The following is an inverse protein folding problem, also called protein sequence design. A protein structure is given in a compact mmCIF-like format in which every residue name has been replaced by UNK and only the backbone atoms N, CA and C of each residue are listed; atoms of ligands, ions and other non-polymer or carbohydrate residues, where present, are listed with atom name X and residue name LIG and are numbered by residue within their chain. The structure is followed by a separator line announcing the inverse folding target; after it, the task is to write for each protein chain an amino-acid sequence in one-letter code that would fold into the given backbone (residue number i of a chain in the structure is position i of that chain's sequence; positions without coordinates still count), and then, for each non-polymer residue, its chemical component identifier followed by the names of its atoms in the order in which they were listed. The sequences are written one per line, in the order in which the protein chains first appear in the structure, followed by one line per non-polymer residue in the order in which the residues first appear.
data_IF_266189779528
#
_entry.id   IF_266189779528
#
_cell.length_a   1.000
_cell.length_b   1.000
_cell.length_c   1.000
_cell.angle_alpha   90.00
_cell.angle_beta   90.00
_cell.angle_gamma   90.00
#
_symmetry.space_group_name_H-M   'P 1'
#
loop_
_entity.id
_entity.type
_entity.pdbx_description
1 polymer ?
#
# COMPACT_ATOMS: atom_id res chain seq x y z
N UNK A 1 32.17 18.28 -24.40
CA UNK A 1 31.95 17.55 -22.95
C UNK A 1 31.99 16.23 -23.08
N UNK A 2 33.16 16.18 -22.23
CA UNK A 2 33.54 14.39 -22.37
C UNK A 2 32.09 13.28 -21.71
N UNK A 3 31.86 11.88 -22.13
CA UNK A 3 31.26 11.41 -21.66
C UNK A 3 31.10 11.00 -20.28
N UNK A 4 32.22 11.40 -19.82
CA UNK A 4 32.40 11.06 -18.21
C UNK A 4 31.91 12.27 -17.22
N UNK A 5 31.60 13.35 -17.75
CA UNK A 5 30.86 14.46 -17.76
C UNK A 5 29.58 14.43 -17.35
N UNK A 6 29.12 14.09 -18.25
CA UNK A 6 27.85 13.79 -18.53
C UNK A 6 27.04 12.52 -17.74
N UNK A 7 27.67 11.33 -17.79
CA UNK A 7 27.39 10.51 -16.68
C UNK A 7 27.94 10.95 -15.36
N UNK A 8 28.58 12.06 -14.96
CA UNK A 8 28.67 12.48 -13.37
C UNK A 8 27.72 13.28 -13.03
N UNK A 9 27.17 13.97 -13.98
CA UNK A 9 25.89 15.36 -13.67
C UNK A 9 24.40 14.41 -13.85
N UNK A 10 24.56 13.44 -14.57
CA UNK A 10 23.30 12.61 -14.28
C UNK A 10 23.07 11.54 -13.36
N UNK A 11 24.09 11.24 -12.46
CA UNK A 11 24.32 10.51 -10.96
C UNK A 11 24.29 11.90 -9.92
N UNK A 12 24.90 12.81 -10.63
CA UNK A 12 24.98 14.12 -9.46
C UNK A 12 22.92 14.31 -9.19
N UNK A 13 22.52 14.55 -10.21
CA UNK A 13 20.90 14.85 -10.41
C UNK A 13 20.24 13.70 -10.05
N UNK A 14 20.60 12.65 -9.61
CA UNK A 14 19.96 11.61 -9.15
C UNK A 14 20.20 11.67 -7.55
N UNK A 15 21.12 11.71 -7.04
CA UNK A 15 21.31 11.79 -5.72
C UNK A 15 20.89 13.22 -4.76
N UNK A 16 20.62 14.30 -5.76
CA UNK A 16 20.45 15.73 -5.27
C UNK A 16 18.88 15.22 -5.36
N UNK A 17 18.28 14.59 -6.13
CA UNK A 17 16.64 13.88 -6.18
C UNK A 17 16.19 12.90 -4.80
N UNK A 18 17.12 12.09 -4.56
CA UNK A 18 17.09 11.10 -3.22
C UNK A 18 17.04 12.10 -2.05
N UNK A 19 18.17 13.19 -2.24
CA UNK A 19 18.33 14.42 -0.91
C UNK A 19 17.02 14.93 -0.80
N UNK A 20 16.59 15.78 -1.66
CA UNK A 20 15.21 16.39 -1.88
C UNK A 20 14.18 15.77 -1.39
N UNK A 21 13.91 13.95 -1.99
CA UNK A 21 13.21 13.43 -1.28
C UNK A 21 13.26 13.24 0.25
N UNK A 22 14.16 12.86 0.74
CA UNK A 22 14.64 12.80 2.52
C UNK A 22 14.22 14.15 2.95
N UNK A 23 14.60 14.83 2.86
CA UNK A 23 14.08 16.30 3.24
C UNK A 23 13.10 16.69 3.22
N UNK A 24 12.13 16.19 2.14
CA UNK A 24 10.40 16.62 2.19
C UNK A 24 10.15 15.27 3.28
N UNK A 25 10.39 14.43 3.56
CA UNK A 25 10.24 13.19 4.30
C UNK A 25 10.45 13.73 5.94
N UNK A 26 11.26 13.89 5.98
CA UNK A 26 11.99 14.72 7.08
C UNK A 26 11.05 15.99 7.11
N UNK A 27 10.55 17.17 6.74
CA UNK A 27 9.52 18.21 6.90
C UNK A 27 8.74 17.86 7.23
N UNK A 28 8.24 16.33 6.69
CA UNK A 28 6.30 15.73 6.87
C UNK A 28 6.27 15.20 7.89
N UNK A 29 7.31 14.86 8.32
CA UNK A 29 7.24 14.00 10.06
C UNK A 29 7.20 14.73 11.20
N UNK A 30 7.78 16.05 10.73
CA UNK A 30 7.61 17.10 11.91
C UNK A 30 6.85 18.35 11.73
N UNK A 31 5.94 18.15 10.28
CA UNK A 31 4.01 18.11 10.62
C UNK A 31 3.07 17.65 10.99
N UNK A 32 3.39 16.34 11.43
CA UNK A 32 2.95 15.69 11.99
C UNK A 32 2.27 15.79 13.16
N UNK A 33 3.16 15.77 14.72
CA UNK A 33 2.14 16.55 15.63
C UNK A 33 1.65 17.91 15.69
N UNK A 34 1.51 18.60 14.87
CA UNK A 34 0.49 20.06 14.76
C UNK A 34 -0.93 19.32 14.04
N UNK A 35 -0.63 17.96 12.99
CA UNK A 35 -1.85 17.62 12.42
C UNK A 35 -2.57 16.71 13.09
N UNK A 36 -2.28 15.88 14.28
CA UNK A 36 -2.61 15.40 15.15
C UNK A 36 -3.59 15.58 16.18
N UNK A 37 -3.22 16.86 16.05
CA UNK A 37 -3.99 18.52 17.24
C UNK A 37 -5.64 18.77 16.58
N UNK A 38 -5.22 18.58 15.43
CA UNK A 38 -6.84 18.46 14.14
C UNK A 38 -7.06 17.14 13.52
N UNK A 39 -7.04 16.16 15.46
CA UNK A 39 -7.96 14.76 14.78
C UNK A 39 -9.67 14.75 13.31
N UNK A 40 -10.10 15.86 13.56
CA UNK A 40 -10.80 15.81 12.34
C UNK A 40 -10.92 15.66 11.04
N UNK A 41 -9.40 16.38 10.74
CA UNK A 41 -8.78 16.51 9.33
C UNK A 41 -8.09 14.97 8.99
N UNK A 42 -7.57 14.36 9.90
CA UNK A 42 -7.13 13.07 9.92
C UNK A 42 -8.15 11.90 9.33
N UNK A 43 -9.42 11.74 10.29
CA UNK A 43 -10.38 11.09 10.34
C UNK A 43 -11.43 11.42 9.16
N UNK A 44 -11.48 12.41 8.46
CA UNK A 44 -11.91 13.18 7.40
C UNK A 44 -11.39 12.39 6.09
N UNK A 45 -9.68 12.23 6.16
CA UNK A 45 -9.14 11.61 5.08
C UNK A 45 -8.67 10.25 4.74
N UNK A 46 -8.98 9.23 6.56
CA UNK A 46 -8.72 8.18 6.74
C UNK A 46 -10.37 7.17 5.70
N UNK A 47 -11.47 8.28 6.02
CA UNK A 47 -12.52 8.33 5.40
C UNK A 47 -12.48 8.00 3.66
N UNK A 48 -12.25 9.08 3.69
CA UNK A 48 -12.02 9.76 2.42
C UNK A 48 -11.01 8.68 1.14
N UNK A 49 -9.81 8.40 1.58
CA UNK A 49 -8.92 6.83 1.24
C UNK A 49 -9.38 5.78 1.26
N UNK A 50 -9.99 5.31 2.51
CA UNK A 50 -10.53 3.86 2.82
C UNK A 50 -11.74 3.35 2.43
N UNK A 51 -12.59 4.49 1.88
CA UNK A 51 -14.18 3.91 1.65
C UNK A 51 -14.35 4.27 -0.13
N UNK A 52 -13.32 5.09 -0.34
CA UNK A 52 -13.33 4.83 -1.90
C UNK A 52 -12.43 3.72 -2.02
N UNK A 53 -11.81 2.94 -1.57
CA UNK A 53 -10.63 2.08 -2.31
C UNK A 53 -11.44 0.82 -1.82
N UNK A 54 -12.33 0.88 -0.84
CA UNK A 54 -13.18 -0.04 -0.72
C UNK A 54 -13.65 -1.10 -1.85
N UNK A 55 -14.16 -0.85 -2.25
CA UNK A 55 -14.82 -1.65 -4.09
C UNK A 55 -14.22 -2.24 -4.39
N UNK A 56 -12.51 -1.68 -5.20
CA UNK A 56 -11.35 -1.97 -5.68
C UNK A 56 -10.74 -3.58 -4.71
N UNK A 57 -10.67 -3.48 -3.46
CA UNK A 57 -10.05 -4.24 -2.49
C UNK A 57 -11.11 -5.09 -2.22
N UNK A 58 -12.38 -5.21 -1.63
CA UNK A 58 -12.97 -6.41 -1.61
C UNK A 58 -13.50 -7.34 -3.25
N UNK A 59 -13.44 -6.44 -4.27
CA UNK A 59 -13.74 -7.59 -5.74
C UNK A 59 -12.27 -7.79 -5.88
N UNK A 60 -11.29 -7.43 -5.36
CA UNK A 60 -9.88 -8.09 -5.78
C UNK A 60 -9.83 -8.99 -4.79
N UNK A 61 -9.89 -9.15 -3.71
CA UNK A 61 -9.58 -9.80 -2.65
C UNK A 61 -10.59 -10.81 -2.59
N UNK A 62 -12.02 -10.99 -3.32
CA UNK A 62 -12.40 -12.09 -3.52
C UNK A 62 -12.03 -13.02 -4.86
N UNK A 63 -11.79 -12.17 -5.50
CA UNK A 63 -11.46 -12.65 -7.37
C UNK A 63 -9.89 -13.50 -6.90
N UNK A 64 -9.20 -12.91 -6.40
CA UNK A 64 -7.87 -13.45 -6.12
C UNK A 64 -7.70 -14.86 -4.93
N UNK A 65 -8.70 -14.67 -3.77
CA UNK A 65 -9.14 -15.71 -2.98
C UNK A 65 -9.96 -17.34 -3.76
N UNK A 66 -10.35 -17.23 -5.30
CA UNK A 66 -11.32 -17.80 -5.87
C UNK A 66 -10.03 -18.68 -6.62
N UNK A 67 -8.97 -17.73 -7.33
CA UNK A 67 -7.88 -17.88 -8.24
C UNK A 67 -6.95 -19.18 -6.90
N UNK A 68 -6.51 -18.98 -5.87
CA UNK A 68 -5.87 -19.11 -4.93
C UNK A 68 -6.47 -20.29 -4.44
N UNK A 69 -7.45 -20.10 -4.48
CA UNK A 69 -8.14 -21.90 -3.86
C UNK A 69 -8.15 -22.96 -5.38
N UNK A 70 -8.51 -22.46 -6.18
CA UNK A 70 -8.19 -23.45 -7.09
C UNK A 70 -6.86 -23.84 -7.73
N UNK A 71 -6.23 -22.90 -7.75
CA UNK A 71 -4.39 -23.02 -8.15
C UNK A 71 -3.77 -24.28 -6.99
N UNK A 72 -4.07 -23.79 -5.65
CA UNK A 72 -3.47 -24.58 -4.74
C UNK A 72 -4.34 -25.78 -4.70
N UNK A 73 -5.56 -25.75 -4.48
CA UNK A 73 -6.24 -26.97 -4.61
C UNK A 73 -5.55 -27.98 -5.77
N UNK A 74 -5.28 -27.98 -6.73
CA UNK A 74 -4.65 -28.93 -8.13
C UNK A 74 -3.38 -28.81 -7.45
N UNK A 75 -2.61 -28.18 -6.72
CA UNK A 75 -1.19 -28.45 -6.91
C UNK A 75 -1.11 -29.59 -5.53
N UNK A 76 -2.00 -29.53 -4.06
CA UNK A 76 -1.68 -30.01 -2.97
C UNK A 76 -2.59 -31.46 -3.52
N UNK A 77 -3.53 -31.50 -4.52
CA UNK A 77 -4.19 -33.20 -4.74
C UNK A 77 -2.67 -34.25 -5.32
N UNK A 78 -1.89 -33.38 -6.40
CA UNK A 78 -1.04 -33.73 -6.82
C UNK A 78 0.05 -34.41 -5.45
N UNK A 79 0.20 -33.79 -4.54
CA UNK A 79 0.93 -34.44 -3.22
C UNK A 79 0.12 -35.04 -1.92
N UNK A 80 -1.29 -35.91 -2.67
CA UNK A 80 -1.79 -35.94 -1.81
C UNK A 80 -2.28 -35.57 -0.02
N UNK A 81 -2.15 -34.20 -0.38
CA UNK A 81 -2.22 -33.06 0.87
C UNK A 81 -3.43 -32.07 1.03
N UNK A 82 -4.06 -32.45 -0.33
CA UNK A 82 -5.36 -31.59 0.30
C UNK A 82 -6.42 -31.06 1.12
N UNK A 83 -5.98 -31.91 2.44
CA UNK A 83 -6.41 -31.60 3.62
C UNK A 83 -5.89 -30.10 4.11
N UNK A 84 -5.03 -29.67 3.47
CA UNK A 84 -3.89 -28.33 4.34
C UNK A 84 -4.62 -27.11 3.16
N UNK A 85 -5.38 -27.10 2.17
CA UNK A 85 -5.73 -25.64 1.82
C UNK A 85 -6.12 -25.21 2.27
N UNK A 86 -6.91 -25.08 3.77
CA UNK A 86 -7.42 -23.80 4.29
C UNK A 86 -6.22 -23.02 4.84
N UNK A 87 -5.43 -23.83 5.56
CA UNK A 87 -4.02 -23.43 5.73
C UNK A 87 -2.90 -22.60 4.87
N UNK A 88 -2.59 -23.43 3.67
CA UNK A 88 -1.66 -22.57 2.52
C UNK A 88 -2.56 -21.20 2.06
N UNK A 89 -3.71 -21.33 1.55
CA UNK A 89 -4.42 -20.10 1.19
C UNK A 89 -4.44 -18.87 2.33
N UNK A 90 -4.70 -19.36 2.96
CA UNK A 90 -4.43 -18.61 4.33
C UNK A 90 -2.97 -17.62 4.48
N UNK A 91 -2.39 -18.26 4.65
CA UNK A 91 -0.83 -18.23 4.74
C UNK A 91 -0.44 -17.19 3.58
N UNK A 92 -0.90 -17.65 2.12
CA UNK A 92 -0.36 -17.16 1.22
C UNK A 92 -1.14 -15.95 1.33
N UNK A 93 -2.55 -15.47 1.63
CA UNK A 93 -3.24 -14.25 1.80
C UNK A 93 -2.53 -13.37 2.84
N UNK A 94 -2.86 -14.14 3.95
CA UNK A 94 -2.20 -13.21 5.11
C UNK A 94 -0.97 -12.55 5.83
N UNK A 95 -0.14 -13.71 5.08
CA UNK A 95 1.55 -13.02 5.13
C UNK A 95 2.37 -12.46 4.13
N UNK A 96 1.66 -12.83 2.69
CA UNK A 96 2.16 -11.75 1.27
C UNK A 96 1.48 -11.41 0.54
N UNK A 97 0.52 -12.04 -0.62
CA UNK A 97 -0.21 -11.09 -1.17
C UNK A 97 -1.62 -10.48 -0.82
N UNK A 98 -1.64 -10.46 0.51
CA UNK A 98 -2.87 -9.71 0.57
C UNK A 98 -2.43 -8.41 1.29
N UNK A 99 -1.10 -7.93 1.67
CA UNK A 99 -0.25 -6.88 2.25
C UNK A 99 0.28 -6.10 0.57
N UNK A 100 0.83 -6.98 0.03
CA UNK A 100 1.49 -6.75 -1.32
C UNK A 100 0.55 -6.17 -2.37
N UNK A 101 -0.55 -7.07 -2.73
CA UNK A 101 -1.82 -6.35 -3.91
C UNK A 101 -2.14 -5.51 -3.53
N UNK A 102 -3.00 -5.53 -2.10
CA UNK A 102 -3.62 -4.33 -1.74
C UNK A 102 -2.84 -3.24 -1.73
N UNK A 103 -1.15 -3.30 -1.33
CA UNK A 103 -0.70 -2.27 -1.54
C UNK A 103 -0.03 -1.41 -2.97
N UNK A 104 -0.51 -2.50 -4.37
CA UNK A 104 -0.59 -1.95 -5.52
C UNK A 104 -1.61 -1.43 -5.79
N UNK A 105 -3.00 -1.85 -5.79
CA UNK A 105 -3.94 -1.06 -6.02
C UNK A 105 -4.45 -0.05 -5.12
N UNK A 106 -3.79 0.06 -3.75
CA UNK A 106 -3.67 1.64 -3.30
C UNK A 106 -2.89 2.56 -3.93
N UNK A 107 -1.85 2.46 -4.11
CA UNK A 107 -0.84 2.98 -5.23
C UNK A 107 -1.50 3.20 -6.05
N UNK A 108 -1.96 2.63 -6.90
CA UNK A 108 -2.57 2.58 -8.47
C UNK A 108 -3.83 3.45 -7.88
N UNK A 109 -4.93 3.32 -7.07
CA UNK A 109 -6.24 4.09 -6.98
C UNK A 109 -5.96 5.46 -6.19
N UNK A 110 -5.45 5.14 -4.26
CA UNK A 110 -5.30 5.94 -3.81
C UNK A 110 -3.98 7.08 -3.45
N UNK A 111 -2.74 6.56 -4.35
CA UNK A 111 -1.51 7.02 -4.62
C UNK A 111 -2.04 8.21 -5.43
N UNK A 112 -2.45 7.37 -6.51
CA UNK A 112 -2.93 8.70 -7.86
C UNK A 112 -4.02 9.44 -7.50
N UNK A 113 -4.94 9.64 -6.65
CA UNK A 113 -5.90 10.07 -6.56
C UNK A 113 -4.89 11.26 -5.58
N UNK A 114 -4.31 11.02 -4.62
CA UNK A 114 -3.63 11.96 -3.69
C UNK A 114 -2.83 12.58 -4.62
N UNK A 115 -1.73 12.39 -5.47
CA UNK A 115 -1.37 12.85 -6.06
C UNK A 115 -1.72 13.98 -6.66
N UNK A 116 -2.78 13.53 -7.88
CA UNK A 116 -3.53 14.87 -8.65
C UNK A 116 -4.04 16.07 -7.60
N UNK A 117 -4.28 15.66 -6.67
CA UNK A 117 -5.54 16.63 -5.73
C UNK A 117 -4.28 17.64 -5.10
N UNK A 118 -3.34 16.97 -4.86
CA UNK A 118 -2.12 18.31 -4.65
C UNK A 118 -1.44 18.74 -5.78
N UNK A 119 -1.74 17.89 -6.72
CA UNK A 119 -0.97 19.17 -7.84
C UNK A 119 -1.53 19.83 -8.48
N UNK A 120 -3.41 19.84 -8.36
CA UNK A 120 -4.30 20.57 -8.47
C UNK A 120 -4.08 21.71 -7.72
N UNK A 121 -4.02 21.13 -6.46
CA UNK A 121 -4.02 22.21 -5.56
C UNK A 121 -2.88 23.26 -5.77
N UNK A 122 -1.60 22.83 -6.35
CA UNK A 122 -0.47 23.55 -6.70
C UNK A 122 -0.99 24.67 -7.59
N UNK A 123 -1.20 23.74 -8.89
CA UNK A 123 -1.73 24.68 -10.02
C UNK A 123 -2.82 25.72 -9.93
N UNK A 124 -3.93 25.30 -8.83
CA UNK A 124 -4.52 26.43 -8.82
C UNK A 124 -4.42 27.48 -7.81
N UNK A 125 -2.94 27.18 -7.22
CA UNK A 125 -2.09 28.97 -6.56
C UNK A 125 -2.75 28.55 -5.05
N UNK A 126 -3.47 27.41 -4.67
CA UNK A 126 -4.07 27.51 -3.24
C UNK A 126 -3.20 26.97 -2.26
N UNK A 127 -1.66 26.53 -2.34
CA UNK A 127 -0.90 26.17 -1.33
C UNK A 127 -0.18 27.65 -1.42
N UNK A 128 0.26 28.09 -2.57
CA UNK A 128 1.18 29.32 -2.05
C UNK A 128 0.31 30.82 -1.27
N UNK A 129 -0.69 30.20 -1.81
CA UNK A 129 -2.19 31.53 -1.14
C UNK A 129 -1.91 30.95 0.24
N UNK A 130 -1.74 29.71 0.90
CA UNK A 130 -1.53 29.33 2.27
C UNK A 130 -0.22 30.03 2.81
N UNK A 131 0.58 29.93 2.28
CA UNK A 131 1.90 30.31 2.28
C UNK A 131 1.55 31.86 2.40
N UNK A 132 1.42 32.77 1.25
CA UNK A 132 0.88 34.26 1.86
C UNK A 132 0.13 34.68 3.15
N UNK A 133 -1.12 33.64 3.92
CA UNK A 133 -1.55 33.52 5.14
C UNK A 133 -0.87 33.07 6.01
N UNK A 134 0.95 32.68 6.07
CA UNK A 134 1.18 32.01 6.95
C UNK A 134 0.82 30.83 7.53
N UNK A 135 0.11 30.26 6.70
CA UNK A 135 -0.87 28.99 6.87
C UNK A 135 0.54 27.84 5.98
N UNK A 136 1.07 27.04 7.10
CA UNK A 136 1.66 25.37 6.61
C UNK A 136 1.29 24.84 5.92
N UNK A 137 1.47 24.62 4.14
CA UNK A 137 0.51 23.29 3.52
C UNK A 137 0.61 22.33 4.10
N UNK A 138 2.16 22.19 4.72
CA UNK A 138 2.79 20.83 5.28
C UNK A 138 2.10 20.18 5.76
N UNK A 139 1.80 20.81 7.22
CA UNK A 139 0.98 20.75 8.25
C UNK A 139 -0.50 20.63 8.01
N UNK A 140 -1.24 21.35 7.21
CA UNK A 140 -2.73 21.76 6.74
C UNK A 140 -3.17 20.56 5.77
N UNK A 141 -2.47 20.25 5.28
CA UNK A 141 -2.91 19.65 3.62
C UNK A 141 -2.04 18.20 3.78
N UNK A 142 -0.95 18.35 3.86
CA UNK A 142 -0.18 17.01 3.63
C UNK A 142 0.05 16.11 4.83
N UNK A 143 0.05 16.43 5.89
CA UNK A 143 0.36 15.49 7.26
C UNK A 143 -0.84 15.01 7.59
N UNK A 144 -2.56 15.65 7.94
CA UNK A 144 -3.29 14.50 7.57
C UNK A 144 -3.42 13.81 6.57
N UNK A 145 -2.86 13.74 5.56
CA UNK A 145 -3.25 12.74 4.20
C UNK A 145 -2.38 11.72 4.31
N UNK A 146 -0.91 11.94 4.83
CA UNK A 146 -0.08 10.94 5.55
C UNK A 146 -0.45 10.14 6.59
N UNK A 147 -1.31 10.61 7.59
CA UNK A 147 -1.68 9.75 8.70
C UNK A 147 -2.64 8.50 7.83
N UNK A 148 -3.56 9.61 7.21
CA UNK A 148 -4.77 9.13 6.52
C UNK A 148 -4.33 7.95 5.65
N UNK A 149 -3.66 7.65 4.83
CA UNK A 149 -3.20 6.82 4.04
C UNK A 149 -2.10 5.65 4.68
N UNK A 150 -1.57 6.06 5.74
CA UNK A 150 -0.75 5.06 6.44
C UNK A 150 -1.91 4.46 7.29
N UNK A 151 -2.69 4.76 7.82
CA UNK A 151 -4.16 3.86 8.99
C UNK A 151 -4.43 2.97 8.31
N UNK A 152 -4.94 3.83 7.00
CA UNK A 152 -5.92 3.14 5.72
C UNK A 152 -5.20 2.32 5.07
N UNK A 153 -4.20 1.74 4.95
CA UNK A 153 -3.55 0.63 4.01
C UNK A 153 -3.25 -0.67 5.11
N UNK A 154 -3.37 -0.91 6.17
CA UNK A 154 -3.66 -1.93 7.13
C UNK A 154 -4.88 -2.22 7.04
N UNK A 155 -5.63 -1.82 7.20
CA UNK A 155 -7.53 -1.59 7.20
C UNK A 155 -7.75 -2.45 6.09
N UNK A 156 -7.31 -1.71 4.82
CA UNK A 156 -7.51 -2.35 3.22
C UNK A 156 -6.97 -3.93 2.97
N UNK A 157 -5.83 -3.94 3.74
CA UNK A 157 -4.75 -5.25 3.49
C UNK A 157 -5.52 -6.18 4.35
N UNK A 158 -5.94 -6.04 5.66
CA UNK A 158 -7.44 -6.95 6.75
C UNK A 158 -8.56 -7.09 5.89
N UNK A 159 -8.45 -6.33 5.45
CA UNK A 159 -10.21 -6.24 4.35
C UNK A 159 -9.99 -7.50 3.29
N UNK A 160 -8.63 -7.06 2.39
CA UNK A 160 -8.21 -8.10 1.25
C UNK A 160 -8.06 -9.18 1.52
N UNK A 161 -7.20 -9.36 2.65
CA UNK A 161 -7.14 -11.06 3.08
C UNK A 161 -8.41 -11.75 3.62
N UNK A 162 -8.65 -10.97 4.56
CA UNK A 162 -10.77 -11.76 4.98
C UNK A 162 -11.46 -12.12 4.18
N UNK A 163 -11.26 -11.05 2.52
CA UNK A 163 -12.83 -11.30 1.59
C UNK A 163 -11.82 -12.57 0.65
N UNK A 164 -10.53 -12.78 0.21
CA UNK A 164 -10.05 -13.33 -0.21
C UNK A 164 -9.70 -14.68 0.73
N UNK A 165 -9.85 -15.02 2.03
CA UNK A 165 -10.18 -15.95 2.71
C UNK A 165 -11.73 -16.55 2.51
N UNK A 166 -12.63 -15.81 2.40
CA UNK A 166 -13.90 -16.11 2.13
C UNK A 166 -14.65 -16.62 0.57
N UNK A 167 -14.07 -15.71 -0.11
CA UNK A 167 -14.03 -16.13 -1.83
C UNK A 167 -12.83 -17.82 -1.37
N UNK A 168 -12.12 -18.11 -1.47
CA UNK A 168 -10.95 -19.53 -1.30
C UNK A 168 -12.00 -20.39 -1.08
N UNK A 169 -12.89 -19.87 0.75
CA UNK A 169 -13.49 -20.94 0.97
C UNK A 169 -14.95 -21.39 0.26
N UNK A 170 -15.78 -20.40 -0.50
CA UNK A 170 -16.92 -20.08 -1.28
C UNK A 170 -16.07 -21.75 -2.56
N UNK A 171 -14.89 -21.45 -3.25
CA UNK A 171 -14.95 -22.29 -4.21
C UNK A 171 -14.28 -23.73 -3.69
N UNK A 172 -13.48 -23.22 -2.67
CA UNK A 172 -13.04 -24.70 -1.92
C UNK A 172 -14.04 -25.86 -1.66
N UNK A 173 -14.81 -25.22 -0.73
CA UNK A 173 -16.18 -25.86 -0.37
C UNK A 173 -17.02 -25.89 -0.84
N UNK A 174 -17.51 -25.05 -1.54
CA UNK A 174 -18.68 -25.05 -2.27
C UNK A 174 -18.84 -25.41 -3.92
N UNK A 175 -17.56 -25.46 -4.70
CA UNK A 175 -17.03 -25.92 -5.76
C UNK A 175 -16.52 -27.25 -6.12
N UNK A 176 -15.88 -27.59 -4.76
CA UNK A 176 -14.42 -28.53 -4.98
C UNK A 176 -15.02 -29.51 -3.90
N UNK A 177 -16.28 -29.36 -3.09
CA UNK A 177 -16.50 -30.39 -2.31
C UNK A 177 -15.51 -30.53 -1.23
N UNK A 178 -14.58 -29.53 -1.06
CA UNK A 178 -13.55 -29.62 0.45
C UNK A 178 -13.99 -29.86 1.61
N UNK A 179 -14.01 -30.87 2.90
CA UNK A 179 -14.64 -30.41 4.00
C UNK A 179 -14.72 -28.92 5.18
N UNK A 180 -15.71 -28.44 4.92
CA UNK A 180 -16.14 -27.25 5.59
C UNK A 180 -15.40 -27.14 6.66
N UNK A 181 -15.38 -28.07 7.80
CA UNK A 181 -14.94 -28.03 9.18
C UNK A 181 -13.51 -28.33 9.10
N UNK A 182 -13.08 -29.48 8.26
CA UNK A 182 -11.32 -29.00 7.85
C UNK A 182 -10.83 -28.10 7.61
N UNK A 183 -11.49 -27.30 6.86
CA UNK A 183 -10.82 -26.13 5.91
C UNK A 183 -10.46 -25.27 7.10
N UNK A 184 -11.33 -25.01 8.24
CA UNK A 184 -11.63 -23.94 9.26
C UNK A 184 -10.70 -24.13 10.67
N UNK A 185 -10.79 -25.67 10.93
CA UNK A 185 -10.13 -25.92 11.73
C UNK A 185 -8.53 -26.20 12.17
N UNK A 186 -7.92 -26.58 10.58
CA UNK A 186 -6.59 -26.88 10.24
C UNK A 186 -6.29 -25.20 11.00
N UNK A 187 -6.86 -24.27 10.02
CA UNK A 187 -6.36 -22.93 10.06
C UNK A 187 -6.38 -22.51 11.37
N UNK A 188 -7.55 -22.61 12.14
CA UNK A 188 -7.55 -22.47 13.41
C UNK A 188 -6.31 -22.69 13.96
N UNK A 189 -5.62 -24.12 13.99
CA UNK A 189 -4.91 -24.79 14.52
C UNK A 189 -3.62 -24.75 14.82
N UNK A 190 -3.51 -24.29 12.92
CA UNK A 190 -1.76 -24.39 12.59
C UNK A 190 -1.47 -22.59 12.10
N UNK A 191 -2.32 -21.54 12.09
CA UNK A 191 -1.78 -20.48 12.34
C UNK A 191 -1.60 -19.65 13.47
N UNK A 192 -0.60 -19.17 13.38
CA UNK A 192 0.10 -18.16 14.66
C UNK A 192 -0.28 -16.77 14.24
N UNK A 193 -1.55 -16.27 14.74
CA UNK A 193 -2.04 -15.36 14.91
C UNK A 193 -1.20 -13.99 15.02
N UNK A 194 -0.31 -13.70 15.61
CA UNK A 194 0.75 -13.32 15.73
C UNK A 194 1.94 -12.76 15.31
N UNK A 195 2.52 -14.14 14.68
CA UNK A 195 3.91 -14.10 13.82
C UNK A 195 2.97 -14.09 12.66
N UNK A 196 1.99 -14.43 11.80
CA UNK A 196 1.41 -14.35 10.62
C UNK A 196 0.36 -13.02 10.19
N UNK A 197 -0.05 -12.54 11.14
CA UNK A 197 -1.07 -11.31 10.73
C UNK A 197 -0.46 -10.18 11.51
N UNK A 198 0.74 -10.46 12.72
CA UNK A 198 1.42 -9.32 13.16
C UNK A 198 2.57 -9.04 12.13
N UNK A 199 3.08 -10.06 10.82
CA UNK A 199 3.88 -9.60 9.88
C UNK A 199 3.27 -8.77 8.61
N UNK A 200 1.97 -9.66 8.71
CA UNK A 200 1.27 -9.01 7.53
C UNK A 200 0.73 -7.40 7.61
N UNK A 201 0.29 -7.33 8.88
CA UNK A 201 0.26 -5.96 9.44
C UNK A 201 1.43 -4.97 8.98
N UNK A 202 2.35 -5.57 9.49
CA UNK A 202 3.46 -4.63 9.39
C UNK A 202 4.06 -4.10 8.17
N UNK A 203 4.12 -5.11 7.71
CA UNK A 203 4.05 -4.78 5.76
C UNK A 203 3.24 -4.17 5.49
N UNK A 204 1.72 -4.03 5.51
CA UNK A 204 1.48 -3.33 5.09
C UNK A 204 1.28 -1.78 5.82
N UNK A 205 2.10 -1.58 6.79
CA UNK A 205 2.24 -0.09 7.52
C UNK A 205 3.29 0.14 6.82
N UNK A 206 4.49 -0.66 6.41
CA UNK A 206 5.62 0.05 5.49
C UNK A 206 5.05 0.29 4.32
N UNK A 207 4.49 -0.45 3.42
CA UNK A 207 3.45 0.20 2.31
C UNK A 207 2.60 1.26 2.55
N UNK A 208 1.90 1.07 3.45
CA UNK A 208 1.16 2.72 3.68
C UNK A 208 2.10 3.35 3.74
N UNK A 209 3.26 3.69 4.04
CA UNK A 209 4.16 4.86 4.82
C UNK A 209 4.63 4.96 3.07
N UNK A 210 5.24 3.88 2.38
CA UNK A 210 5.47 4.40 0.94
C UNK A 210 4.48 4.82 -0.16
N UNK A 211 3.40 4.37 -0.35
CA UNK A 211 2.84 4.68 -1.22
C UNK A 211 2.29 6.07 -0.97
N UNK A 212 1.72 6.31 0.55
CA UNK A 212 1.44 8.01 0.42
C UNK A 212 2.71 8.92 0.77
N UNK A 213 4.39 8.37 0.73
CA UNK A 213 5.16 9.43 1.06
C UNK A 213 5.55 10.13 -0.36
N UNK A 214 5.20 8.75 -1.98
CA UNK A 214 5.70 8.69 -2.66
C UNK A 214 4.81 9.89 -3.57
N UNK A 215 3.14 9.36 -3.08
CA UNK A 215 2.36 9.99 -3.93
C UNK A 215 2.44 11.71 -3.02
N UNK A 216 2.71 12.24 -2.21
CA UNK A 216 2.17 13.17 -1.62
C UNK A 216 3.52 14.64 -1.91
N UNK A 217 4.96 13.39 -1.95
CA UNK A 217 5.91 13.74 -3.02
C UNK A 217 5.56 14.52 -4.56
N UNK A 218 5.58 13.37 -5.15
CA UNK A 218 5.03 12.99 -6.40
C UNK A 218 3.97 14.78 -7.04
N UNK A 219 2.72 14.76 -5.70
CA UNK A 219 2.01 15.88 -6.05
C UNK A 219 2.46 17.19 -5.74
N UNK A 220 3.58 17.27 -5.07
CA UNK A 220 3.86 18.48 -4.17
C UNK A 220 5.00 18.68 -5.01
N UNK A 221 6.10 18.05 -5.71
CA UNK A 221 7.02 18.34 -6.44
C UNK A 221 6.77 18.75 -8.02
N UNK A 222 5.39 18.18 -8.37
CA UNK A 222 4.94 18.44 -9.86
C UNK A 222 5.13 19.77 -10.60
N UNK A 223 5.18 19.75 -11.72
CA UNK A 223 5.09 21.06 -12.48
C UNK A 223 3.28 21.42 -12.34
N UNK A 224 2.77 23.12 -12.01
CA UNK A 224 1.57 23.81 -11.85
C UNK A 224 0.95 23.36 -12.99
N UNK A 225 0.91 22.11 -13.88
CA UNK A 225 0.07 22.13 -15.39
C UNK A 225 -0.49 21.12 -15.14
N UNK A 226 -1.34 21.01 -15.85
CA UNK A 226 -2.37 19.93 -16.00
C UNK A 226 -1.66 18.72 -16.53
N UNK A 227 -0.14 18.86 -17.75
CA UNK A 227 0.51 17.64 -18.25
C UNK A 227 1.64 17.22 -17.13
N UNK A 228 1.68 18.01 -16.29
CA UNK A 228 2.71 18.09 -15.11
C UNK A 228 1.79 16.74 -14.27
N UNK A 229 0.74 17.40 -13.83
CA UNK A 229 -0.23 16.41 -12.99
C UNK A 229 -0.44 14.84 -13.55
N UNK A 230 -0.78 15.10 -14.71
CA UNK A 230 -0.66 13.67 -15.40
C UNK A 230 0.68 13.20 -15.22
N UNK A 231 1.66 13.80 -15.51
CA UNK A 231 2.64 12.70 -15.46
C UNK A 231 3.29 12.18 -13.93
N UNK A 232 2.93 13.70 -13.17
CA UNK A 232 3.08 12.50 -11.35
C UNK A 232 2.39 11.68 -11.04
N UNK A 233 1.11 11.49 -11.53
CA UNK A 233 0.29 10.61 -11.24
C UNK A 233 1.04 9.03 -11.66
N UNK A 234 1.71 9.00 -12.88
CA UNK A 234 1.76 7.80 -13.30
C UNK A 234 3.40 7.73 -12.97
N UNK A 235 4.20 8.55 -12.64
CA UNK A 235 5.10 8.66 -11.74
C UNK A 235 4.58 7.78 -10.30
N UNK A 236 3.86 8.03 -10.02
CA UNK A 236 3.13 7.80 -8.38
C UNK A 236 3.14 6.02 -8.60
N UNK A 237 2.71 5.87 -9.54
CA UNK A 237 2.32 4.38 -9.62
C UNK A 237 3.30 3.49 -9.91
N UNK A 238 4.38 3.92 -10.24
CA UNK A 238 5.56 3.07 -11.36
C UNK A 238 6.67 3.76 -9.56
N UNK A 239 6.95 4.03 -9.30
CA UNK A 239 7.67 4.31 -7.82
C UNK A 239 7.06 3.62 -7.02
N UNK A 240 6.20 3.53 -6.78
CA UNK A 240 5.54 2.85 -5.19
C UNK A 240 5.53 1.35 -5.53
N UNK A 241 5.02 1.04 -6.89
CA UNK A 241 4.97 -0.29 -6.91
C UNK A 241 6.61 -0.71 -7.01
N UNK A 242 7.48 -0.03 -7.29
CA UNK A 242 8.80 -0.78 -7.37
C UNK A 242 9.35 -0.57 -5.93
N UNK A 243 9.15 0.11 -5.47
CA UNK A 243 9.13 -0.01 -3.62
C UNK A 243 8.88 -0.84 -3.03
N UNK A 244 7.29 -1.03 -3.33
CA UNK A 244 6.34 -1.79 -2.44
C UNK A 244 7.22 -3.31 -2.74
N UNK A 245 7.48 -3.94 -4.27
CA UNK A 245 7.97 -5.17 -4.45
C UNK A 245 9.09 -5.29 -3.90
N UNK A 246 10.84 -4.49 -4.03
CA UNK A 246 11.59 -4.49 -3.37
C UNK A 246 11.86 -4.36 -2.17
N UNK A 247 10.26 -3.57 -1.16
CA UNK A 247 10.78 -3.94 0.27
C UNK A 247 9.78 -4.94 0.53
N UNK A 248 9.19 -5.49 0.36
CA UNK A 248 7.96 -6.85 0.06
C UNK A 248 9.53 -7.75 0.20
N UNK A 249 10.48 -8.14 -0.48
CA UNK A 249 11.28 -9.27 -0.55
C UNK A 249 12.93 -8.91 0.73
N UNK A 250 12.83 -7.70 1.00
CA UNK A 250 13.59 -7.09 1.88
C UNK A 250 12.89 -7.70 3.61
N UNK A 251 11.55 -7.35 3.73
CA UNK A 251 10.84 -7.58 4.33
C UNK A 251 10.55 -9.08 5.10
N UNK A 252 10.06 -9.68 3.80
CA UNK A 252 9.94 -11.24 3.86
C UNK A 252 11.51 -11.87 4.71
N UNK A 253 12.51 -11.63 4.03
CA UNK A 253 13.92 -12.29 4.16
C UNK A 253 14.22 -12.00 5.64
N UNK A 254 13.80 -10.55 6.22
CA UNK A 254 13.70 -10.25 7.43
C UNK A 254 13.28 -11.10 8.41
N UNK A 255 12.05 -10.95 8.49
CA UNK A 255 10.89 -11.40 9.14
C UNK A 255 10.71 -13.64 9.15
N UNK A 256 11.21 -13.63 8.39
CA UNK A 256 11.45 -15.05 8.07
C UNK A 256 12.85 -15.80 7.54
N UNK A 257 13.96 -15.01 8.00
CA UNK A 257 15.16 -15.66 8.26
C UNK A 257 15.50 -15.93 9.81
N UNK A 258 15.12 -15.49 10.83
CA UNK A 258 15.27 -16.67 11.60
C UNK A 258 14.33 -17.93 12.12
N UNK A 259 14.75 -18.60 12.58
CA UNK A 259 14.28 -20.06 12.52
C UNK A 259 13.64 -20.55 13.55
#
# INVERSE_FOLDING_TARGET
MSYVTRLGAGSLEHFRGWGHAAFFFFDLLRAVPASLRRFGLVVAQIHAIGNRSLVIILASGLAVGFVLALQMYYALVAYGAAENLGLIVNLALVRELGPVVAALLFAGRAGTSLTAEIGLMKAGEQLAAMELMAIDPKARVLAPRLIGGIVSMPLLAALFSAIGILGAWVVAVQLIGVDSGNFWSIMQTRVDVWRDVGNGLVKSIVFGVICTVVALYQGYETEATPEGVAYATTRTVVISSLWILGMDFILTALMFSTP
#
